data_IF_764713061072
#
_entry.id   IF_764713061072
#
_cell.length_a   1.000
_cell.length_b   1.000
_cell.length_c   1.000
_cell.angle_alpha   90.00
_cell.angle_beta   90.00
_cell.angle_gamma   90.00
#
_symmetry.space_group_name_H-M   'P 1'
#
loop_
_entity.id
_entity.type
_entity.pdbx_description
1 polymer ?
#
# COMPACT_ATOMS: atom_id res chain seq x y z
N UNK A 1 -37.43 48.11 30.16
CA UNK A 1 -38.52 46.89 30.08
C UNK A 1 -37.47 46.22 28.90
N UNK A 2 -36.48 45.78 29.23
CA UNK A 2 -35.75 45.07 27.83
C UNK A 2 -35.67 43.47 27.27
N UNK A 3 -36.80 43.39 26.65
CA UNK A 3 -36.64 42.23 26.31
C UNK A 3 -35.41 41.47 25.60
N UNK A 4 -35.33 40.18 26.60
CA UNK A 4 -34.04 39.79 25.45
C UNK A 4 -34.78 37.94 25.00
N UNK A 5 -34.12 37.99 23.96
CA UNK A 5 -35.06 37.32 22.79
C UNK A 5 -33.98 36.29 23.14
N UNK A 6 -34.00 34.75 23.96
CA UNK A 6 -33.63 33.56 24.00
C UNK A 6 -33.47 32.80 23.18
N UNK A 7 -32.63 32.45 21.56
CA UNK A 7 -32.73 31.33 21.18
C UNK A 7 -32.50 30.12 21.80
N UNK A 8 -33.36 29.82 21.84
CA UNK A 8 -32.74 27.80 22.61
C UNK A 8 -32.96 26.81 21.07
N UNK A 9 -32.23 26.02 20.89
CA UNK A 9 -32.13 25.06 19.47
C UNK A 9 -33.85 24.09 19.96
N UNK A 10 -35.03 24.18 19.30
CA UNK A 10 -35.84 23.70 18.75
C UNK A 10 -35.39 21.69 18.43
N UNK A 11 -34.13 21.73 18.15
CA UNK A 11 -33.83 20.66 17.47
C UNK A 11 -34.05 19.36 19.04
N UNK A 12 -35.17 18.74 18.50
CA UNK A 12 -35.31 17.42 19.56
C UNK A 12 -34.47 16.49 19.18
N UNK A 13 -33.32 16.12 19.86
CA UNK A 13 -32.64 14.94 19.33
C UNK A 13 -32.74 13.50 20.29
N UNK A 14 -34.25 12.72 19.89
CA UNK A 14 -34.35 11.67 21.20
C UNK A 14 -33.16 11.32 21.16
N UNK A 15 -33.10 10.72 23.00
CA UNK A 15 -32.21 10.13 23.54
C UNK A 15 -31.75 8.96 22.54
N UNK A 16 -30.65 8.75 22.13
CA UNK A 16 -30.07 7.46 21.19
C UNK A 16 -30.27 6.46 22.34
N UNK A 17 -30.94 5.12 22.07
CA UNK A 17 -30.88 3.93 22.47
C UNK A 17 -29.14 3.38 23.19
N UNK A 18 -29.52 3.28 23.71
CA UNK A 18 -28.11 1.69 23.87
C UNK A 18 -27.57 1.44 22.83
N UNK A 19 -28.19 0.82 21.99
CA UNK A 19 -27.56 0.43 20.71
C UNK A 19 -27.50 1.28 19.82
N UNK A 20 -27.94 2.49 19.09
CA UNK A 20 -27.63 3.39 18.60
C UNK A 20 -26.47 3.92 18.79
N UNK A 21 -26.21 4.70 20.38
CA UNK A 21 -24.99 5.12 20.97
C UNK A 21 -23.93 4.26 20.41
N UNK A 22 -23.67 2.82 20.99
CA UNK A 22 -22.59 2.14 20.32
C UNK A 22 -22.17 2.30 19.09
N UNK A 23 -23.67 2.09 18.29
CA UNK A 23 -22.88 2.10 16.42
C UNK A 23 -22.53 3.19 16.21
N UNK A 24 -22.61 4.52 16.27
CA UNK A 24 -22.12 5.84 16.69
C UNK A 24 -20.64 6.22 16.95
N UNK A 25 -21.10 6.31 18.50
CA UNK A 25 -19.83 6.39 19.00
C UNK A 25 -18.51 5.15 19.36
N UNK A 26 -18.52 4.36 18.67
CA UNK A 26 -18.06 2.82 18.68
C UNK A 26 -17.84 2.00 17.13
N UNK A 27 -18.68 1.40 16.86
CA UNK A 27 -18.46 0.74 15.61
C UNK A 27 -18.42 2.00 13.98
N UNK A 28 -18.99 3.09 13.81
CA UNK A 28 -18.68 3.66 12.78
C UNK A 28 -17.21 3.99 12.84
N UNK A 29 -16.71 4.36 13.62
CA UNK A 29 -15.57 5.51 14.19
C UNK A 29 -14.35 4.62 13.82
N UNK A 30 -14.80 3.07 14.42
CA UNK A 30 -13.37 2.21 14.28
C UNK A 30 -13.39 1.40 12.85
N UNK A 31 -14.19 1.31 12.22
CA UNK A 31 -14.70 0.84 10.96
C UNK A 31 -14.21 2.46 9.99
N UNK A 32 -14.18 3.43 9.81
CA UNK A 32 -13.85 4.49 9.38
C UNK A 32 -12.53 5.12 9.22
N UNK A 33 -12.05 4.76 10.48
CA UNK A 33 -10.68 4.48 11.01
C UNK A 33 -9.94 3.56 10.13
N UNK A 34 -10.55 1.82 10.11
CA UNK A 34 -10.19 0.94 9.69
C UNK A 34 -9.66 1.43 8.07
N UNK A 35 -10.83 1.64 7.09
CA UNK A 35 -10.97 2.14 6.13
C UNK A 35 -9.78 3.11 5.45
N UNK A 36 -9.68 4.58 6.31
CA UNK A 36 -8.89 5.12 5.99
C UNK A 36 -7.31 4.50 6.38
N UNK A 37 -7.22 3.43 7.17
CA UNK A 37 -5.59 2.72 7.08
C UNK A 37 -5.15 1.72 5.94
N UNK A 38 -6.75 1.80 5.62
CA UNK A 38 -6.33 0.63 4.04
C UNK A 38 -6.28 1.70 3.05
N UNK A 39 -6.78 2.75 2.92
CA UNK A 39 -6.64 3.77 2.07
C UNK A 39 -5.17 4.32 2.22
N UNK A 40 -5.13 4.35 3.26
CA UNK A 40 -3.05 4.95 3.46
C UNK A 40 -2.43 3.82 3.26
N UNK A 41 -2.29 2.80 3.69
CA UNK A 41 -1.53 1.63 3.67
C UNK A 41 -1.22 0.84 2.22
N UNK A 42 -2.30 0.59 1.81
CA UNK A 42 -2.62 -0.40 0.63
C UNK A 42 -3.17 0.62 -0.42
N UNK A 43 -2.44 1.80 -0.65
CA UNK A 43 -3.08 3.03 -1.95
C UNK A 43 -2.05 1.87 -2.90
N UNK A 44 -3.40 2.64 -3.75
CA UNK A 44 -2.00 1.84 -5.31
C UNK A 44 -0.82 1.66 -5.53
N UNK A 45 -0.07 2.40 -4.97
CA UNK A 45 1.32 2.90 -5.42
C UNK A 45 2.25 2.10 -4.33
N UNK A 46 1.34 2.01 -2.91
CA UNK A 46 1.86 1.09 -2.06
C UNK A 46 1.84 -0.57 -2.03
N UNK A 47 1.14 -0.44 -3.19
CA UNK A 47 0.79 -1.87 -3.27
C UNK A 47 1.28 -2.67 -4.65
N UNK A 48 1.60 -1.46 -5.62
CA UNK A 48 3.04 -1.42 -6.55
C UNK A 48 4.21 -2.19 -6.33
N UNK A 49 4.80 -1.33 -4.83
CA UNK A 49 5.62 -1.39 -4.10
C UNK A 49 5.73 -2.78 -3.51
N UNK A 50 4.67 -3.32 -2.89
CA UNK A 50 4.63 -4.71 -2.35
C UNK A 50 5.09 -5.73 -3.46
N UNK A 51 4.60 -5.71 -4.83
CA UNK A 51 4.51 -6.50 -5.81
C UNK A 51 5.80 -6.29 -6.00
N UNK A 52 6.48 -5.04 -5.76
CA UNK A 52 8.18 -5.66 -6.99
C UNK A 52 8.79 -6.12 -6.08
N UNK A 53 8.60 -6.28 -4.64
CA UNK A 53 9.48 -6.80 -3.42
C UNK A 53 9.44 -8.25 -4.12
N UNK A 54 8.42 -8.83 -4.73
CA UNK A 54 8.67 -10.50 -5.81
C UNK A 54 9.62 -10.57 -6.23
N UNK A 55 10.46 -9.35 -7.48
CA UNK A 55 11.46 -8.88 -7.62
C UNK A 55 12.91 -8.92 -7.35
N UNK A 56 12.96 -9.02 -6.06
CA UNK A 56 14.22 -8.78 -5.31
C UNK A 56 13.82 -9.83 -4.85
N UNK A 57 13.28 -10.89 -4.23
CA UNK A 57 13.20 -12.10 -3.59
C UNK A 57 14.44 -13.17 -4.73
N UNK A 58 15.36 -13.51 -3.84
CA UNK A 58 16.01 -14.76 -4.86
C UNK A 58 15.22 -16.17 -5.02
N UNK A 59 14.48 -16.49 -4.19
CA UNK A 59 13.54 -17.58 -3.99
C UNK A 59 12.21 -17.86 -4.96
N UNK A 60 12.12 -16.27 -5.58
CA UNK A 60 10.74 -15.95 -6.13
C UNK A 60 10.97 -16.55 -7.49
N UNK A 61 9.77 -17.06 -8.15
CA UNK A 61 10.01 -17.35 -9.42
C UNK A 61 10.06 -16.16 -10.36
N UNK A 62 9.90 -14.75 -9.53
CA UNK A 62 9.64 -13.67 -10.35
C UNK A 62 11.31 -12.99 -10.15
N UNK A 63 12.24 -13.52 -9.54
CA UNK A 63 13.25 -12.97 -9.21
C UNK A 63 14.36 -12.29 -10.71
N UNK A 64 14.64 -11.13 -10.61
CA UNK A 64 15.03 -10.13 -11.45
C UNK A 64 13.98 -9.82 -13.08
N UNK A 65 12.47 -10.07 -12.65
CA UNK A 65 11.63 -9.49 -13.40
C UNK A 65 11.51 -7.72 -13.57
N UNK A 66 12.18 -7.40 -14.57
CA UNK A 66 11.97 -6.06 -14.79
C UNK A 66 11.16 -5.29 -14.64
N UNK A 67 9.86 -5.65 -15.20
CA UNK A 67 8.86 -4.96 -15.12
C UNK A 67 8.55 -4.50 -13.36
N UNK A 68 8.46 -5.66 -12.64
CA UNK A 68 8.95 -5.30 -10.95
C UNK A 68 10.02 -4.29 -10.57
N UNK A 69 10.85 -4.35 -11.06
CA UNK A 69 12.06 -3.68 -10.34
C UNK A 69 12.15 -2.33 -11.06
N UNK A 70 11.57 -2.22 -12.74
CA UNK A 70 11.03 -0.50 -13.13
C UNK A 70 10.12 -0.44 -12.61
N UNK A 71 8.98 -0.66 -11.84
CA UNK A 71 7.93 -0.20 -11.24
C UNK A 71 8.52 0.60 -9.57
N UNK A 72 9.71 -0.16 -8.83
CA UNK A 72 10.64 0.07 -7.81
C UNK A 72 11.30 0.92 -7.79
N UNK A 73 12.24 1.13 -8.82
CA UNK A 73 13.04 2.15 -9.60
C UNK A 73 12.41 3.49 -9.64
N UNK A 74 11.19 3.43 -10.63
CA UNK A 74 10.32 4.38 -10.66
C UNK A 74 10.07 5.51 -9.70
N UNK A 75 9.54 4.70 -8.53
CA UNK A 75 9.07 5.29 -7.11
C UNK A 75 9.95 6.07 -6.95
N UNK A 76 11.38 5.45 -6.79
CA UNK A 76 12.39 5.77 -5.92
C UNK A 76 12.93 7.09 -6.64
N UNK A 77 12.54 7.66 -7.87
CA UNK A 77 13.58 8.44 -9.19
C UNK A 77 14.83 7.69 -9.51
N UNK A 78 15.04 6.66 -9.24
CA UNK A 78 16.19 5.89 -9.99
C UNK A 78 16.04 6.14 -11.71
N UNK A 79 14.72 7.07 -11.94
CA UNK A 79 15.31 7.01 -13.78
C UNK A 79 15.89 6.55 -14.70
N UNK A 80 16.84 7.30 -14.33
CA UNK A 80 18.58 6.72 -15.36
C UNK A 80 18.75 5.43 -15.82
N UNK A 81 18.29 4.77 -15.29
CA UNK A 81 18.79 3.64 -15.44
C UNK A 81 17.35 2.62 -15.74
N UNK A 82 16.59 2.44 -15.88
CA UNK A 82 15.15 2.16 -15.82
C UNK A 82 15.37 1.57 -17.84
N UNK A 83 15.76 2.48 -18.60
CA UNK A 83 16.15 1.91 -19.81
C UNK A 83 16.90 0.95 -19.87
N UNK A 84 17.76 0.71 -18.90
CA UNK A 84 19.24 -0.39 -19.25
C UNK A 84 18.74 -1.92 -18.47
N UNK A 85 17.55 -1.91 -17.83
CA UNK A 85 17.39 -2.96 -16.29
C UNK A 85 16.57 -3.90 -17.19
N UNK A 86 16.25 -3.98 -18.70
CA UNK A 86 15.57 -5.34 -18.89
C UNK A 86 17.27 -6.32 -19.35
N UNK A 87 18.08 -5.64 -19.79
CA UNK A 87 19.34 -5.88 -20.28
C UNK A 87 20.03 -6.75 -18.83
N UNK A 88 20.36 -5.63 -17.95
CA UNK A 88 20.86 -6.02 -16.49
C UNK A 88 20.32 -7.27 -16.15
N UNK A 89 18.42 -7.49 -16.05
CA UNK A 89 18.10 -8.35 -15.21
C UNK A 89 18.42 -9.89 -16.58
N UNK A 90 18.46 -9.77 -17.69
CA UNK A 90 18.87 -10.95 -18.47
C UNK A 90 20.29 -11.32 -18.06
N UNK A 91 21.37 -10.52 -18.11
CA UNK A 91 22.69 -10.12 -18.26
C UNK A 91 22.51 -11.23 -16.53
N UNK A 92 22.62 -10.48 -15.39
CA UNK A 92 22.46 -11.10 -13.86
C UNK A 92 21.94 -12.94 -14.13
N UNK A 93 20.45 -12.65 -15.20
CA UNK A 93 19.93 -13.79 -14.72
C UNK A 93 21.07 -14.91 -15.29
N UNK A 94 21.41 -15.14 -16.76
CA UNK A 94 22.48 -15.57 -17.03
C UNK A 94 23.94 -15.70 -16.57
N UNK A 95 24.46 -15.62 -16.08
CA UNK A 95 25.67 -15.36 -15.03
C UNK A 95 25.28 -15.89 -13.96
N UNK A 96 23.69 -15.98 -13.29
CA UNK A 96 23.51 -16.88 -12.03
C UNK A 96 23.43 -18.13 -12.31
N UNK A 97 22.75 -18.83 -14.31
CA UNK A 97 22.97 -19.75 -14.21
C UNK A 97 23.65 -20.28 -14.78
N UNK A 98 25.11 -19.77 -14.97
CA UNK A 98 26.64 -20.18 -14.91
C UNK A 98 26.88 -20.70 -13.76
N UNK A 99 26.64 -19.64 -13.01
CA UNK A 99 27.63 -20.03 -11.66
C UNK A 99 27.14 -21.77 -11.17
N UNK A 100 25.38 -21.93 -11.23
CA UNK A 100 24.82 -22.91 -10.68
C UNK A 100 25.06 -24.58 -11.82
N UNK A 101 25.21 -24.29 -12.84
CA UNK A 101 26.01 -25.26 -13.80
C UNK A 101 27.47 -26.01 -13.39
N UNK A 102 28.24 -24.93 -12.85
CA UNK A 102 29.67 -25.17 -12.53
C UNK A 102 29.79 -25.40 -11.06
N UNK A 103 28.99 -25.22 -10.24
CA UNK A 103 28.60 -26.00 -8.89
C UNK A 103 27.94 -27.64 -9.07
N UNK A 104 27.57 -27.70 -10.15
CA UNK A 104 26.97 -29.00 -10.13
C UNK A 104 27.55 -29.94 -10.93
N UNK A 105 29.03 -29.61 -11.40
CA UNK A 105 30.00 -30.32 -11.92
C UNK A 105 31.05 -31.27 -10.87
N UNK A 106 31.07 -30.77 -9.35
CA UNK A 106 31.65 -31.39 -8.38
C UNK A 106 30.54 -32.35 -8.11
#
# INVERSE_FOLDING_TARGET
>A
MEDTITFVSTGRRDSLSCGQSIKLNIYFPVIDHLLSEFDRRFSASNLDIMKSLDGCNPLSSKFLDSALLSTLALKYNLNHEVELLPTECLLAKRALQKMKKDQSQF
#
